data_IF_505760690165
#
_entry.id   IF_505760690165
#
_cell.length_a   1.000
_cell.length_b   1.000
_cell.length_c   1.000
_cell.angle_alpha   90.00
_cell.angle_beta   90.00
_cell.angle_gamma   90.00
#
_symmetry.space_group_name_H-M   'P 1'
#
loop_
_entity.id
_entity.type
_entity.pdbx_description
1 polymer ?
#
# COMPACT_ATOMS: atom_id res chain seq x y z
N UNK A 1 -25.47 -82.94 7.30
CA UNK A 1 -25.27 -82.33 6.18
C UNK A 1 -26.45 -81.44 5.60
N UNK A 2 -27.73 -82.06 5.42
CA UNK A 2 -28.96 -81.17 4.86
C UNK A 2 -29.22 -79.59 6.54
N UNK A 3 -28.84 -80.32 7.69
CA UNK A 3 -29.35 -79.30 8.69
C UNK A 3 -28.35 -78.12 8.68
N UNK A 4 -27.38 -78.49 8.55
CA UNK A 4 -26.11 -77.72 8.69
C UNK A 4 -25.91 -76.52 7.08
N UNK A 5 -26.40 -77.03 6.16
CA UNK A 5 -26.52 -76.36 5.17
C UNK A 5 -28.06 -75.30 5.25
N UNK A 6 -28.93 -75.39 6.14
CA UNK A 6 -29.88 -74.77 6.24
C UNK A 6 -29.66 -73.69 7.36
N UNK A 7 -28.87 -73.72 8.27
CA UNK A 7 -28.57 -72.96 9.04
C UNK A 7 -27.06 -71.99 8.86
N UNK A 8 -26.53 -72.48 7.96
CA UNK A 8 -25.69 -71.42 7.15
C UNK A 8 -26.44 -70.69 6.13
N UNK A 9 -27.13 -71.03 5.33
CA UNK A 9 -28.11 -70.08 4.20
C UNK A 9 -29.15 -69.36 5.07
N UNK A 10 -29.92 -69.75 6.12
CA UNK A 10 -30.23 -68.69 7.01
C UNK A 10 -29.42 -67.31 7.89
N UNK A 11 -28.12 -67.67 8.08
CA UNK A 11 -27.54 -66.81 9.29
C UNK A 11 -26.81 -65.85 7.89
N UNK A 12 -26.66 -66.33 6.60
CA UNK A 12 -26.08 -65.21 5.05
C UNK A 12 -27.49 -64.56 4.99
N UNK A 13 -28.77 -65.48 5.03
CA UNK A 13 -29.97 -64.08 4.62
C UNK A 13 -29.86 -63.19 6.08
N UNK A 14 -29.95 -63.37 7.49
CA UNK A 14 -30.36 -62.34 8.03
C UNK A 14 -28.72 -61.31 8.21
N UNK A 15 -28.20 -61.78 7.75
CA UNK A 15 -26.91 -60.69 7.35
C UNK A 15 -26.91 -59.97 6.53
N UNK A 16 -27.36 -60.02 5.46
CA UNK A 16 -27.48 -59.51 3.96
C UNK A 16 -29.37 -58.38 4.52
N UNK A 17 -29.98 -59.12 5.19
CA UNK A 17 -31.14 -58.06 5.06
C UNK A 17 -30.79 -57.11 6.26
N UNK A 18 -30.07 -57.40 7.51
CA UNK A 18 -29.29 -56.81 8.44
C UNK A 18 -28.74 -55.07 7.84
N UNK A 19 -27.75 -55.99 6.66
CA UNK A 19 -27.15 -55.03 5.92
C UNK A 19 -27.66 -53.80 5.02
N UNK A 20 -28.94 -54.39 4.67
CA UNK A 20 -29.86 -53.74 3.92
C UNK A 20 -30.82 -52.89 4.87
N UNK A 21 -31.40 -52.99 5.69
CA UNK A 21 -32.07 -52.05 6.35
C UNK A 21 -30.84 -50.93 7.62
N UNK A 22 -29.44 -51.42 7.23
CA UNK A 22 -28.70 -50.32 7.85
C UNK A 22 -28.34 -49.04 6.92
N UNK A 23 -27.84 -49.77 5.79
CA UNK A 23 -28.25 -49.32 4.31
C UNK A 23 -29.79 -47.99 4.49
N UNK A 24 -30.14 -48.61 4.85
CA UNK A 24 -31.32 -47.74 4.30
C UNK A 24 -31.30 -47.03 5.47
N UNK A 25 -31.97 -47.49 6.26
CA UNK A 25 -31.59 -46.07 8.38
C UNK A 25 -30.43 -45.38 7.92
N UNK A 26 -29.22 -45.78 7.53
CA UNK A 26 -28.62 -44.28 7.24
C UNK A 26 -28.79 -43.67 6.05
N UNK A 27 -29.31 -44.29 4.73
CA UNK A 27 -29.67 -43.09 3.73
C UNK A 27 -31.17 -42.08 4.16
N UNK A 28 -32.05 -42.72 4.70
CA UNK A 28 -33.34 -41.95 5.35
C UNK A 28 -32.78 -41.02 6.34
N UNK A 29 -32.14 -41.52 7.32
CA UNK A 29 -31.81 -40.81 8.47
C UNK A 29 -30.61 -40.08 9.09
N UNK A 30 -29.05 -40.59 8.33
CA UNK A 30 -28.30 -39.88 8.99
C UNK A 30 -28.20 -38.40 7.27
N UNK A 31 -28.49 -38.95 6.41
CA UNK A 31 -28.50 -36.99 5.16
C UNK A 31 -29.80 -36.55 5.64
N UNK A 32 -29.83 -35.65 6.66
CA UNK A 32 -30.72 -34.89 7.35
C UNK A 32 -30.46 -33.42 6.05
N UNK A 33 -31.29 -33.31 5.22
CA UNK A 33 -31.42 -32.32 3.90
C UNK A 33 -31.82 -31.09 4.69
N UNK A 34 -30.92 -30.39 3.80
CA UNK A 34 -31.32 -29.64 3.28
C UNK A 34 -31.25 -29.13 1.94
N UNK A 35 -31.74 -30.01 0.95
CA UNK A 35 -31.72 -29.88 -0.73
C UNK A 35 -33.66 -29.16 -1.05
N UNK A 36 -33.51 -27.94 -0.36
CA UNK A 36 -33.91 -27.18 -1.36
C UNK A 36 -33.84 -27.20 -2.90
N UNK A 37 -34.26 -27.76 -3.76
CA UNK A 37 -34.41 -27.49 -5.45
C UNK A 37 -34.86 -26.15 -5.06
N UNK A 38 -34.52 -25.10 -5.15
CA UNK A 38 -34.63 -23.53 -5.35
C UNK A 38 -34.03 -22.88 -6.27
N UNK A 39 -34.30 -22.28 -7.19
CA UNK A 39 -33.37 -21.63 -7.94
C UNK A 39 -32.93 -20.37 -7.07
N UNK A 40 -31.50 -20.60 -6.60
CA UNK A 40 -30.93 -19.67 -5.69
C UNK A 40 -30.16 -18.34 -6.49
N UNK A 41 -31.16 -17.47 -7.39
CA UNK A 41 -30.36 -16.74 -8.05
C UNK A 41 -31.25 -15.53 -6.88
N UNK A 42 -30.37 -15.04 -5.72
CA UNK A 42 -31.19 -13.83 -4.99
C UNK A 42 -31.19 -12.63 -5.85
N UNK A 43 -31.75 -11.97 -5.38
CA UNK A 43 -32.52 -10.74 -5.93
C UNK A 43 -31.36 -9.60 -6.11
N UNK A 44 -31.43 -8.77 -7.30
CA UNK A 44 -30.33 -7.85 -7.42
C UNK A 44 -30.06 -7.29 -6.98
N UNK A 45 -30.94 -7.06 -5.83
CA UNK A 45 -30.88 -5.60 -4.77
C UNK A 45 -29.67 -5.51 -3.90
N UNK A 46 -28.90 -4.48 -4.13
CA UNK A 46 -27.99 -4.05 -3.27
C UNK A 46 -27.85 -2.92 -2.11
N UNK A 47 -27.56 -3.36 -0.72
CA UNK A 47 -27.31 -2.43 0.09
C UNK A 47 -26.18 -1.40 -0.03
N UNK A 48 -26.43 0.23 0.48
CA UNK A 48 -25.55 0.82 0.68
C UNK A 48 -24.86 0.71 2.21
N UNK A 49 -23.28 0.44 1.91
CA UNK A 49 -22.87 0.55 3.10
C UNK A 49 -22.34 2.00 3.92
N UNK A 50 -22.04 2.07 5.04
CA UNK A 50 -21.46 3.45 5.52
C UNK A 50 -20.26 3.77 4.91
N UNK A 51 -19.69 3.29 4.66
CA UNK A 51 -18.58 3.47 3.26
C UNK A 51 -18.43 4.38 2.14
N UNK A 52 -20.12 3.81 1.84
CA UNK A 52 -20.52 3.94 0.18
C UNK A 52 -20.08 2.55 -0.54
N UNK A 53 -19.78 1.49 -0.16
CA UNK A 53 -19.80 0.51 -1.27
C UNK A 53 -21.20 -0.10 -0.95
N UNK A 54 -21.30 -1.13 -2.06
CA UNK A 54 -22.62 -1.64 -2.07
C UNK A 54 -22.26 -3.46 -1.85
N UNK A 55 -23.22 -4.15 -1.00
CA UNK A 55 -23.27 -5.30 -0.79
C UNK A 55 -24.54 -5.93 -1.18
N UNK A 56 -24.59 -7.33 -1.77
CA UNK A 56 -25.77 -8.03 -2.31
C UNK A 56 -26.21 -9.03 -1.26
N UNK A 57 -27.46 -9.42 -1.68
CA UNK A 57 -27.97 -10.67 -0.75
C UNK A 57 -26.97 -11.66 -1.50
N UNK A 58 -26.57 -13.02 -0.50
CA UNK A 58 -26.29 -13.89 -0.50
C UNK A 58 -26.58 -15.42 0.19
N UNK A 59 -26.37 -16.16 0.51
CA UNK A 59 -26.46 -17.36 0.85
C UNK A 59 -28.07 -18.03 0.71
N UNK A 60 -28.36 -19.40 1.01
CA UNK A 60 -29.56 -19.87 1.13
C UNK A 60 -30.67 -19.30 1.62
N UNK A 61 -30.29 -17.74 2.25
CA UNK A 61 -31.73 -17.41 2.91
C UNK A 61 -31.75 -15.95 2.06
N UNK A 62 -30.79 -16.02 0.88
CA UNK A 62 -30.78 -14.26 0.62
C UNK A 62 -30.75 -12.90 1.36
N UNK A 63 -30.32 -13.66 2.36
CA UNK A 63 -29.78 -12.16 3.41
C UNK A 63 -28.56 -11.22 2.89
N UNK A 64 -28.75 -9.73 2.96
CA UNK A 64 -27.01 -8.97 3.18
C UNK A 64 -26.14 -9.34 3.44
N UNK A 65 -25.10 -9.61 2.77
CA UNK A 65 -23.65 -9.73 3.20
C UNK A 65 -23.51 -8.57 4.32
N UNK A 66 -22.31 -9.12 5.13
CA UNK A 66 -22.14 -7.98 5.67
C UNK A 66 -21.34 -6.77 5.05
N UNK A 67 -21.38 -5.68 5.53
CA UNK A 67 -20.66 -4.81 5.19
C UNK A 67 -19.14 -4.83 5.37
N UNK A 68 -18.50 -4.76 4.26
CA UNK A 68 -17.02 -4.66 4.69
C UNK A 68 -16.68 -3.53 5.91
N UNK A 69 -15.99 -4.17 6.90
CA UNK A 69 -15.47 -4.02 7.91
C UNK A 69 -14.75 -2.88 7.62
N UNK A 70 -14.79 -1.60 8.20
CA UNK A 70 -13.34 -0.58 7.55
C UNK A 70 -12.40 -0.76 7.53
N UNK A 71 -12.29 -1.85 8.82
CA UNK A 71 -10.77 -2.73 8.69
C UNK A 71 -10.18 -3.82 8.02
N UNK A 72 -11.28 -3.96 6.86
CA UNK A 72 -10.37 -5.31 5.70
C UNK A 72 -10.11 -4.53 4.55
N UNK A 73 -9.57 -3.78 4.71
CA UNK A 73 -8.98 -2.96 3.20
C UNK A 73 -7.84 -2.08 3.19
N UNK A 74 -7.38 -2.02 4.14
CA UNK A 74 -5.53 -1.20 4.76
C UNK A 74 -5.24 -1.93 5.53
N UNK A 75 -4.07 -3.55 4.48
CA UNK A 75 -3.10 -3.52 4.31
C UNK A 75 -1.93 -3.77 3.23
N UNK A 76 -2.00 -3.81 2.40
CA UNK A 76 -0.69 -2.99 2.12
C UNK A 76 -0.86 -1.57 2.58
N UNK A 77 0.98 -1.31 3.01
CA UNK A 77 1.11 -0.08 3.04
C UNK A 77 1.35 0.69 1.51
N UNK A 78 0.50 2.22 1.39
CA UNK A 78 0.15 2.80 0.47
C UNK A 78 1.21 2.97 -0.29
N UNK A 79 1.75 3.53 0.39
CA UNK A 79 3.14 3.60 -0.40
C UNK A 79 4.85 2.54 0.57
N UNK A 80 5.69 2.27 -0.11
CA UNK A 80 6.71 1.50 0.36
C UNK A 80 7.90 2.44 0.61
N UNK A 81 8.65 1.96 1.65
CA UNK A 81 9.89 2.99 1.64
C UNK A 81 10.93 3.04 0.53
N UNK A 82 11.19 4.51 0.22
CA UNK A 82 12.06 4.39 -0.78
C UNK A 82 13.81 4.13 -0.54
N UNK A 83 14.05 4.24 0.45
CA UNK A 83 15.35 3.44 0.94
C UNK A 83 15.68 2.98 1.67
N UNK A 84 16.29 1.93 1.97
CA UNK A 84 16.19 0.80 3.32
C UNK A 84 16.48 1.33 4.58
N UNK A 85 16.29 0.93 5.46
CA UNK A 85 16.06 1.12 6.95
C UNK A 85 15.57 2.89 7.00
N UNK A 86 14.72 3.32 6.66
CA UNK A 86 14.09 4.53 6.25
C UNK A 86 13.59 5.19 7.36
N UNK A 87 13.19 4.43 8.50
CA UNK A 87 12.57 4.75 9.86
C UNK A 87 14.08 5.30 11.00
N UNK A 88 15.57 4.99 10.40
CA UNK A 88 16.63 5.44 10.79
C UNK A 88 17.27 6.26 10.70
N UNK A 89 16.76 6.66 9.09
CA UNK A 89 17.55 7.84 7.87
C UNK A 89 16.69 9.27 8.65
N UNK A 90 15.48 9.25 9.18
CA UNK A 90 15.08 10.62 9.84
C UNK A 90 15.58 11.41 11.45
N UNK A 91 16.70 11.58 10.41
CA UNK A 91 17.51 12.04 11.93
C UNK A 91 17.81 13.84 12.15
N UNK A 92 17.29 14.49 11.20
CA UNK A 92 17.61 15.80 11.02
C UNK A 92 16.03 16.68 10.80
N UNK A 93 15.48 16.41 9.72
CA UNK A 93 14.38 17.25 9.15
C UNK A 93 13.26 16.27 8.60
N UNK A 94 12.22 16.03 9.94
CA UNK A 94 11.28 15.48 9.46
C UNK A 94 10.28 16.68 9.36
N UNK A 95 9.05 15.87 8.47
CA UNK A 95 7.83 16.66 8.44
C UNK A 95 6.86 17.24 9.31
N UNK A 96 7.07 18.63 8.62
CA UNK A 96 6.25 19.73 9.72
C UNK A 96 7.16 20.67 10.91
N UNK A 97 8.55 20.35 10.64
CA UNK A 97 9.49 21.00 11.46
C UNK A 97 9.30 22.47 11.14
N UNK A 98 9.49 23.28 12.06
CA UNK A 98 9.85 24.98 11.78
C UNK A 98 11.15 25.05 11.24
N UNK A 99 11.76 25.23 10.41
CA UNK A 99 13.26 25.39 9.92
C UNK A 99 13.11 27.36 10.42
N UNK A 100 14.54 27.85 10.77
CA UNK A 100 14.34 29.14 11.04
C UNK A 100 16.35 28.86 10.29
N UNK A 101 16.87 30.01 9.99
CA UNK A 101 17.95 30.08 10.09
C UNK A 101 18.65 29.56 10.98
N UNK A 102 18.92 30.70 12.73
CA UNK A 102 19.61 30.12 13.82
C UNK A 102 18.77 28.80 14.02
N UNK A 103 18.49 28.31 13.80
CA UNK A 103 17.79 26.74 14.71
C UNK A 103 17.56 25.82 14.21
N UNK A 104 17.52 25.74 12.81
CA UNK A 104 17.70 24.58 11.98
C UNK A 104 18.47 23.71 12.57
N UNK A 105 18.51 22.09 12.39
CA UNK A 105 19.29 21.20 12.39
C UNK A 105 20.40 21.14 11.29
N UNK A 106 20.29 21.56 10.42
CA UNK A 106 21.75 21.91 9.39
C UNK A 106 21.89 23.60 9.45
N UNK A 107 23.91 23.39 9.20
CA UNK A 107 23.82 24.87 8.97
C UNK A 107 24.98 24.45 7.76
N UNK A 108 24.67 25.92 6.97
CA UNK A 108 24.48 26.83 6.92
C UNK A 108 22.59 26.54 6.35
N UNK A 109 21.40 27.07 6.42
CA UNK A 109 20.21 27.17 6.29
C UNK A 109 20.22 28.28 5.69
N UNK A 110 19.29 27.51 4.05
CA UNK A 110 19.39 28.68 3.03
C UNK A 110 17.49 29.15 3.60
N UNK A 111 16.45 28.23 4.20
CA UNK A 111 15.26 27.72 4.10
C UNK A 111 15.01 28.27 5.42
N UNK A 112 13.52 28.61 5.31
CA UNK A 112 12.58 28.94 6.11
C UNK A 112 11.22 28.71 6.03
N UNK A 113 10.43 28.28 7.46
CA UNK A 113 9.04 27.73 7.24
C UNK A 113 8.98 26.43 8.03
N UNK A 114 7.59 25.47 7.62
CA UNK A 114 7.29 24.51 8.27
C UNK A 114 7.48 23.56 6.87
N UNK A 115 8.89 22.73 6.94
CA UNK A 115 9.04 21.64 6.00
C UNK A 115 7.77 20.84 5.33
N UNK A 116 7.51 20.93 3.91
CA UNK A 116 6.39 19.73 3.53
C UNK A 116 7.01 18.59 3.18
N UNK A 117 8.15 18.07 3.42
CA UNK A 117 8.84 16.67 3.66
C UNK A 117 9.53 16.22 3.98
N UNK A 118 10.06 14.88 4.43
CA UNK A 118 11.26 15.22 5.65
C UNK A 118 12.21 14.22 4.33
N UNK A 119 13.36 14.81 4.88
CA UNK A 119 14.99 14.32 4.74
C UNK A 119 14.86 12.71 4.97
N UNK A 120 15.61 11.79 4.42
CA UNK A 120 16.13 10.61 4.53
C UNK A 120 17.67 10.97 4.76
N UNK A 121 18.21 10.56 5.47
CA UNK A 121 19.83 11.15 5.42
C UNK A 121 20.55 9.65 4.97
N UNK A 122 21.64 10.45 4.36
CA UNK A 122 22.84 8.94 4.16
C UNK A 122 23.53 8.55 5.66
N UNK A 123 23.84 7.60 5.74
CA UNK A 123 24.81 6.73 6.98
C UNK A 123 25.76 6.88 6.07
N UNK A 124 27.24 7.30 7.55
CA UNK A 124 28.29 7.69 7.41
C UNK A 124 29.07 7.46 6.23
N UNK A 125 28.81 5.77 6.29
CA UNK A 125 29.31 4.87 5.37
C UNK A 125 28.83 5.06 3.77
N UNK A 126 27.86 5.63 3.20
CA UNK A 126 26.94 6.14 2.39
C UNK A 126 27.60 7.31 1.67
N UNK A 127 28.49 8.12 2.01
CA UNK A 127 28.72 9.14 1.12
C UNK A 127 29.57 8.92 -0.01
N UNK A 128 30.21 8.64 -0.23
CA UNK A 128 31.26 8.45 -1.37
C UNK A 128 30.40 6.87 -2.13
N UNK A 129 29.31 6.42 -2.03
CA UNK A 129 29.03 5.35 -2.67
C UNK A 129 27.66 5.46 -3.15
N UNK A 130 27.08 4.97 -4.54
CA UNK A 130 25.75 5.07 -4.47
C UNK A 130 24.58 4.46 -4.30
N UNK A 131 23.47 5.40 -3.73
CA UNK A 131 22.50 5.04 -2.54
C UNK A 131 20.93 5.38 -3.69
N UNK A 132 20.59 3.86 -4.07
CA UNK A 132 19.48 4.13 -4.92
C UNK A 132 18.52 4.43 -4.26
N UNK A 133 17.66 5.18 -4.76
CA UNK A 133 16.27 5.32 -4.35
C UNK A 133 14.73 4.78 -5.50
N UNK A 134 13.97 3.97 -4.53
CA UNK A 134 12.65 3.22 -5.23
C UNK A 134 11.08 4.34 -5.15
N UNK A 135 10.58 3.64 -5.66
CA UNK A 135 9.50 4.44 -6.33
C UNK A 135 8.31 4.14 -5.61
N UNK A 136 7.86 4.72 -4.35
CA UNK A 136 6.77 4.59 -3.41
C UNK A 136 5.53 4.24 -3.56
N UNK A 137 5.56 4.30 -4.74
CA UNK A 137 4.01 3.70 -5.54
C UNK A 137 3.87 3.68 -6.99
N UNK A 138 3.12 2.99 -7.44
CA UNK A 138 3.14 2.88 -9.33
C UNK A 138 2.42 4.26 -9.74
N UNK A 139 2.55 4.68 -10.33
CA UNK A 139 2.43 5.86 -10.93
C UNK A 139 3.33 6.56 -11.92
N UNK A 140 2.48 7.64 -13.01
CA UNK A 140 3.24 8.27 -14.20
C UNK A 140 4.59 9.29 -13.86
N UNK A 141 5.66 9.36 -13.89
CA UNK A 141 6.72 10.05 -13.77
C UNK A 141 6.23 11.55 -14.46
N UNK A 142 6.16 12.79 -14.22
CA UNK A 142 5.26 14.10 -14.63
C UNK A 142 6.67 15.04 -15.02
N UNK A 143 7.84 15.10 -13.71
CA UNK A 143 8.66 15.93 -14.11
C UNK A 143 9.66 15.35 -13.59
N UNK A 144 10.85 15.58 -14.06
CA UNK A 144 12.31 15.22 -14.33
C UNK A 144 13.26 16.51 -14.69
N UNK A 145 13.68 17.26 -13.73
CA UNK A 145 14.33 18.41 -14.15
C UNK A 145 15.18 19.02 -12.87
N UNK A 146 15.53 20.03 -12.91
CA UNK A 146 16.55 20.62 -11.63
C UNK A 146 15.88 22.22 -11.21
N UNK A 147 15.63 21.91 -10.07
CA UNK A 147 14.65 22.87 -8.78
C UNK A 147 15.89 23.65 -7.86
N UNK A 148 15.42 25.02 -7.44
CA UNK A 148 16.17 25.15 -6.62
C UNK A 148 15.68 25.24 -5.23
N UNK A 149 16.46 25.13 -4.62
CA UNK A 149 16.50 23.80 -3.13
C UNK A 149 15.85 22.58 -3.15
N UNK A 150 15.91 21.87 -4.55
CA UNK A 150 16.26 20.28 -4.34
C UNK A 150 16.99 19.97 -4.95
N UNK A 151 18.49 20.76 -6.31
CA UNK A 151 18.48 20.33 -7.11
C UNK A 151 17.92 19.62 -8.18
N UNK A 152 18.27 18.29 -8.58
CA UNK A 152 17.72 16.70 -8.82
C UNK A 152 16.30 17.15 -8.88
N UNK A 153 15.35 17.06 -9.01
CA UNK A 153 13.86 16.62 -8.73
C UNK A 153 12.95 15.86 -9.79
N UNK A 154 12.52 14.71 -9.24
CA UNK A 154 11.54 14.30 -9.92
C UNK A 154 10.11 14.02 -9.23
N UNK A 155 9.43 14.53 -10.03
CA UNK A 155 7.86 14.02 -9.39
C UNK A 155 7.42 12.88 -10.17
N UNK A 156 6.42 12.50 -8.96
CA UNK A 156 5.78 11.02 -9.56
C UNK A 156 4.07 11.31 -9.48
N UNK A 157 3.41 11.25 -10.17
CA UNK A 157 1.59 11.09 -9.82
C UNK A 157 1.53 9.37 -9.38
N UNK A 158 0.78 9.44 -8.25
CA UNK A 158 -0.07 8.52 -7.97
C UNK A 158 -1.16 8.91 -7.23
N UNK A 159 -1.90 7.37 -6.94
CA UNK A 159 -2.87 7.87 -6.14
C UNK A 159 -3.15 7.10 -4.66
N UNK A 160 -3.98 8.36 -3.54
CA UNK A 160 -3.78 7.63 -2.16
C UNK A 160 -5.34 8.06 -1.65
N UNK A 161 -6.08 6.61 -0.91
CA UNK A 161 -7.10 6.57 -1.01
C UNK A 161 -7.99 7.33 -1.69
N UNK A 162 -7.84 6.68 -3.32
CA UNK A 162 -8.33 7.17 -4.37
C UNK A 162 -8.40 8.12 -5.00
N UNK A 163 -7.89 9.06 -4.21
CA UNK A 163 -7.36 10.72 -4.38
C UNK A 163 -5.85 10.95 -5.32
N UNK A 164 -6.15 11.88 -6.22
CA UNK A 164 -4.35 11.99 -6.41
C UNK A 164 -3.02 12.86 -5.83
N UNK A 165 -2.38 12.15 -5.76
CA UNK A 165 -1.21 12.55 -5.06
C UNK A 165 -0.11 13.01 -5.52
N UNK A 166 1.05 13.69 -5.85
CA UNK A 166 2.03 13.91 -6.39
C UNK A 166 3.54 13.56 -5.20
N UNK A 167 4.29 12.52 -5.70
CA UNK A 167 5.24 12.70 -4.91
C UNK A 167 6.61 13.10 -5.36
N UNK A 168 7.13 13.93 -4.73
CA UNK A 168 8.53 14.61 -4.78
C UNK A 168 9.66 13.78 -4.75
N UNK A 169 10.74 13.54 -4.80
CA UNK A 169 12.25 12.97 -5.15
C UNK A 169 12.71 14.18 -5.14
N UNK A 170 13.06 14.90 -4.36
CA UNK A 170 15.18 15.58 -4.17
C UNK A 170 15.67 15.03 -4.42
N UNK A 171 17.07 16.31 -4.67
CA UNK A 171 18.36 15.43 -4.37
C UNK A 171 18.74 14.30 -5.45
N UNK A 172 18.29 13.90 -6.18
CA UNK A 172 18.56 13.02 -6.98
C UNK A 172 19.77 13.49 -8.22
N UNK A 173 20.57 12.48 -8.11
CA UNK A 173 21.55 11.98 -9.70
C UNK A 173 20.34 12.72 -10.77
N UNK A 174 20.58 13.30 -11.13
CA UNK A 174 19.48 13.27 -13.09
C UNK A 174 19.84 12.63 -13.65
N UNK A 175 21.28 12.43 -13.88
CA UNK A 175 22.18 11.30 -14.75
C UNK A 175 21.60 9.96 -14.98
N UNK A 176 21.23 9.67 -13.71
CA UNK A 176 20.97 8.31 -12.97
C UNK A 176 19.14 8.15 -13.44
N UNK A 177 18.60 8.61 -13.98
CA UNK A 177 17.32 8.66 -13.82
C UNK A 177 17.25 8.06 -14.98
N UNK A 178 16.80 6.54 -15.49
CA UNK A 178 16.90 6.42 -16.74
C UNK A 178 15.41 7.07 -17.62
N UNK A 179 14.67 6.96 -16.43
CA UNK A 179 12.58 6.97 -16.87
C UNK A 179 12.82 8.36 -17.45
N UNK A 180 11.53 8.22 -18.49
CA UNK A 180 11.48 9.87 -19.08
C UNK A 180 10.18 10.39 -18.70
N UNK A 181 9.85 11.25 -18.91
CA UNK A 181 8.69 12.27 -18.47
C UNK A 181 7.60 11.23 -18.87
N UNK A 182 6.47 10.89 -18.69
CA UNK A 182 5.55 10.10 -19.00
C UNK A 182 5.11 8.58 -19.16
N UNK A 183 6.53 8.24 -18.38
CA UNK A 183 6.62 6.85 -18.14
C UNK A 183 5.88 6.51 -16.97
N UNK A 184 5.41 5.49 -16.62
CA UNK A 184 4.81 4.29 -15.76
C UNK A 184 6.52 4.05 -14.40
N UNK A 185 6.58 4.41 -13.59
CA UNK A 185 7.15 4.32 -12.39
C UNK A 185 6.55 2.76 -11.54
N UNK A 186 6.68 1.73 -11.60
CA UNK A 186 6.34 0.89 -10.74
C UNK A 186 7.13 0.58 -9.30
N UNK A 187 5.93 0.67 -8.53
CA UNK A 187 6.15 0.68 -7.00
C UNK A 187 7.41 -0.63 -6.65
N UNK A 188 8.31 0.22 -5.64
CA UNK A 188 9.34 -0.35 -6.03
C UNK A 188 10.49 -0.51 -6.74
N UNK A 189 10.01 -0.39 -8.30
CA UNK A 189 11.14 0.32 -8.95
C UNK A 189 12.42 1.24 -8.43
N UNK A 190 13.74 1.18 -9.04
CA UNK A 190 14.56 2.30 -8.94
C UNK A 190 14.53 3.06 -9.47
N UNK A 191 14.33 4.26 -9.15
CA UNK A 191 14.08 5.56 -9.88
C UNK A 191 15.45 6.45 -10.65
N UNK A 192 16.44 6.34 -9.66
CA UNK A 192 17.63 7.03 -9.81
C UNK A 192 18.35 6.73 -8.52
N UNK A 193 19.71 7.48 -8.14
CA UNK A 193 20.76 7.46 -6.96
C UNK A 193 20.64 8.69 -6.91
N UNK A 194 21.00 8.99 -5.62
CA UNK A 194 21.16 10.29 -4.99
C UNK A 194 22.32 10.96 -5.33
N UNK A 195 21.75 12.19 -5.72
CA UNK A 195 23.36 13.21 -5.54
C UNK A 195 24.54 13.55 -5.07
N UNK A 196 25.26 13.83 -5.53
CA UNK A 196 26.73 13.54 -4.68
C UNK A 196 26.15 15.25 -3.30
N UNK A 197 26.78 14.85 -2.17
CA UNK A 197 26.77 16.07 -1.44
C UNK A 197 27.39 17.45 -2.28
N UNK A 198 26.75 18.67 -1.70
CA UNK A 198 27.36 19.64 -2.49
C UNK A 198 27.59 19.71 -4.08
N UNK A 199 26.96 19.04 -4.38
CA UNK A 199 26.88 19.28 -5.76
C UNK A 199 25.39 20.34 -6.53
N UNK A 200 25.46 20.12 -7.78
CA UNK A 200 24.12 20.82 -8.71
C UNK A 200 23.07 19.81 -8.82
N UNK A 201 22.86 18.45 -8.28
CA UNK A 201 22.27 17.56 -8.15
C UNK A 201 21.60 17.66 -6.64
N UNK A 202 22.17 18.16 -5.72
CA UNK A 202 21.75 18.38 -4.76
C UNK A 202 21.52 20.06 -4.18
N UNK A 203 21.55 21.03 -5.34
CA UNK A 203 21.73 22.29 -5.09
C UNK A 203 22.55 22.78 -4.15
N UNK A 204 24.16 21.88 -3.68
CA UNK A 204 24.66 22.75 -2.43
C UNK A 204 24.56 22.27 -1.01
N UNK A 205 23.13 21.32 -1.14
CA UNK A 205 23.19 20.33 0.24
C UNK A 205 23.31 19.22 0.58
N UNK A 206 23.32 18.57 1.25
CA UNK A 206 24.16 17.41 1.65
C UNK A 206 23.54 16.43 1.37
N UNK A 207 24.47 15.27 1.01
CA UNK A 207 23.78 14.12 0.29
C UNK A 207 22.41 13.42 1.76
N UNK A 208 21.16 13.37 0.94
CA UNK A 208 20.26 12.50 1.38
C UNK A 208 18.95 12.89 0.46
N UNK A 209 17.74 12.30 0.88
CA UNK A 209 16.84 12.26 -0.30
C UNK A 209 15.62 13.50 0.95
N UNK A 210 15.38 14.12 0.02
CA UNK A 210 14.20 15.06 0.28
C UNK A 210 12.58 14.31 -0.10
N UNK A 211 11.78 13.51 0.13
CA UNK A 211 10.67 13.23 0.00
C UNK A 211 9.02 13.76 0.23
N UNK A 212 9.12 14.48 -0.64
CA UNK A 212 7.34 15.46 -0.30
C UNK A 212 6.19 14.05 -1.00
N UNK A 213 4.97 14.58 -0.55
CA UNK A 213 3.77 14.32 -0.78
C UNK A 213 3.00 14.93 -0.61
N UNK A 214 2.26 15.14 -2.11
CA UNK A 214 1.59 16.74 -2.17
C UNK A 214 0.12 15.98 -2.13
N UNK A 215 -0.93 16.55 -1.80
CA UNK A 215 -2.22 16.60 -1.81
C UNK A 215 -3.04 17.41 -3.13
N UNK A 216 -2.51 16.31 -4.48
CA UNK A 216 -2.87 16.97 -5.85
C UNK A 216 -2.05 16.52 -6.57
N UNK A 217 -2.70 16.41 -7.98
CA UNK A 217 -1.98 15.48 -9.60
C UNK A 217 -0.82 16.80 -9.61
N UNK A 218 0.39 16.52 -10.32
CA UNK A 218 1.27 17.15 -10.86
C UNK A 218 2.47 18.44 -10.41
N UNK A 219 2.73 19.35 -10.74
CA UNK A 219 3.50 20.18 -9.92
C UNK A 219 2.75 21.17 -9.51
N UNK A 220 1.41 21.15 -9.25
CA UNK A 220 0.23 22.06 -8.04
C UNK A 220 1.04 22.70 -7.09
N UNK A 221 1.82 21.97 -6.24
CA UNK A 221 3.41 22.39 -5.29
C UNK A 221 4.23 21.87 -5.70
N UNK A 222 5.21 22.19 -5.32
CA UNK A 222 6.81 21.95 -5.32
C UNK A 222 7.77 22.34 -4.60
N UNK A 223 6.82 23.39 -3.23
CA UNK A 223 7.38 24.10 -1.76
C UNK A 223 7.97 23.15 -1.07
N UNK A 224 8.76 23.32 -0.74
CA UNK A 224 9.81 22.32 0.26
C UNK A 224 9.87 23.15 1.65
N UNK A 225 8.99 24.09 1.54
CA UNK A 225 8.85 25.00 2.89
C UNK A 225 7.16 25.78 2.69
N UNK A 226 6.71 25.56 3.62
CA UNK A 226 5.28 26.34 3.74
C UNK A 226 5.37 27.30 5.10
N UNK A 227 4.64 28.48 4.95
CA UNK A 227 4.64 29.62 6.08
C UNK A 227 4.13 29.52 7.16
N UNK A 228 2.46 28.68 7.32
CA UNK A 228 1.99 28.64 8.25
C UNK A 228 1.24 26.77 8.28
N UNK A 229 1.51 26.62 9.58
CA UNK A 229 0.82 25.25 10.10
C UNK A 229 -0.37 24.56 9.08
N UNK A 230 -1.41 25.69 8.81
CA UNK A 230 -2.67 25.37 8.01
C UNK A 230 -2.00 24.82 6.66
N UNK A 231 -1.02 24.81 6.12
CA UNK A 231 -0.69 25.24 4.61
C UNK A 231 -0.26 23.41 4.97
N UNK A 232 0.34 23.07 5.66
CA UNK A 232 0.85 21.51 5.60
C UNK A 232 -0.49 20.42 5.14
N UNK A 233 -1.61 21.50 5.43
CA UNK A 233 -2.56 20.43 5.79
C UNK A 233 -2.82 20.12 4.08
N UNK A 234 -2.20 20.85 2.69
CA UNK A 234 -1.89 19.56 1.63
C UNK A 234 -0.91 19.16 1.43
N UNK A 235 -0.29 18.59 2.44
CA UNK A 235 0.78 17.89 2.14
C UNK A 235 0.47 16.58 3.11
N UNK A 236 1.13 15.60 2.89
CA UNK A 236 0.94 14.16 3.41
C UNK A 236 2.38 14.22 4.18
N UNK A 237 2.57 13.65 5.62
CA UNK A 237 3.99 13.47 6.15
C UNK A 237 4.03 11.79 5.78
N UNK A 238 4.88 11.60 4.92
CA UNK A 238 5.92 10.57 4.52
C UNK A 238 5.96 9.44 5.40
N UNK A 239 6.37 10.15 6.65
CA UNK A 239 6.33 8.99 7.89
C UNK A 239 5.38 8.12 8.23
N UNK A 240 4.23 8.58 7.80
CA UNK A 240 2.75 7.58 7.88
C UNK A 240 2.70 6.43 7.41
N UNK A 241 3.73 6.58 6.00
CA UNK A 241 3.95 5.28 5.43
C UNK A 241 4.93 4.46 5.59
N UNK A 242 5.97 5.31 5.76
CA UNK A 242 7.11 4.55 4.86
C UNK A 242 8.60 4.56 6.32
N UNK A 243 8.65 5.29 6.99
CA UNK A 243 8.87 5.41 8.39
C UNK A 243 8.56 4.36 9.41
N UNK A 244 8.44 2.67 8.68
CA UNK A 244 8.59 1.37 9.77
C UNK A 244 9.56 0.81 9.89
#
# INVERSE_FOLDING_TARGET
MRKVIIGTISLVAVGMLLVALFGVYKYTVTDGGDVVPGNDACTLEAMLCPDGSAVGRTGSRCEFAPCPSLSEGRNSSEFIAPLDRASERVTKKPFGILIKKATSPVQQERFSGYHTGTDFETFPDESDIDVSVYAVCTGVLEVKESASGYGGLVVQRCTSDGKPVSILYGHLALGSVTAFVGDILEQGSVIGTLGKAQSVDTDGERKHLHLGIFKGAGTASILGYVASHNELDRWIDPCLFVCK
#
